data_IF_272614808318
#
_entry.id   IF_272614808318
#
_cell.length_a   1.000
_cell.length_b   1.000
_cell.length_c   1.000
_cell.angle_alpha   90.00
_cell.angle_beta   90.00
_cell.angle_gamma   90.00
#
_symmetry.space_group_name_H-M   'P 1'
#
loop_
_entity.id
_entity.type
_entity.pdbx_description
1 polymer ?
#
# COMPACT_ATOMS: atom_id res chain seq x y z
N UNK A 1 -44.31 -32.62 8.87
CA UNK A 1 -42.91 -32.08 7.78
C UNK A 1 -43.27 -30.35 7.96
N UNK A 2 -44.09 -29.80 8.02
CA UNK A 2 -44.57 -28.64 8.18
C UNK A 2 -43.75 -27.93 9.53
N UNK A 3 -43.80 -28.55 10.23
CA UNK A 3 -43.39 -28.03 11.98
C UNK A 3 -42.17 -28.11 11.71
N UNK A 4 -41.46 -28.96 11.00
CA UNK A 4 -39.56 -28.53 10.61
C UNK A 4 -39.63 -27.60 9.86
N UNK A 5 -40.25 -26.94 9.32
CA UNK A 5 -39.91 -25.66 8.21
C UNK A 5 -40.49 -24.60 8.75
N UNK A 6 -41.06 -24.63 9.76
CA UNK A 6 -41.14 -23.23 10.41
C UNK A 6 -40.17 -22.68 11.61
N UNK A 7 -39.38 -23.49 11.91
CA UNK A 7 -38.39 -23.37 13.07
C UNK A 7 -37.31 -22.56 12.62
N UNK A 8 -37.06 -22.60 11.76
CA UNK A 8 -35.92 -21.67 10.92
C UNK A 8 -36.06 -20.08 11.03
N UNK A 9 -36.14 -19.70 12.49
CA UNK A 9 -36.35 -18.73 12.69
C UNK A 9 -35.44 -17.41 11.63
N UNK A 10 -36.20 -16.31 11.73
CA UNK A 10 -35.73 -15.63 10.84
C UNK A 10 -34.41 -14.92 11.63
N UNK A 11 -34.69 -14.49 12.84
CA UNK A 11 -34.00 -13.84 14.19
C UNK A 11 -33.27 -14.81 14.58
N UNK A 12 -32.69 -16.16 14.46
CA UNK A 12 -31.78 -17.63 14.37
C UNK A 12 -30.88 -17.46 13.55
N UNK A 13 -31.37 -17.42 11.80
CA UNK A 13 -30.41 -17.03 11.04
C UNK A 13 -29.73 -15.70 10.57
N UNK A 14 -30.36 -14.42 11.18
CA UNK A 14 -29.60 -13.03 11.23
C UNK A 14 -28.46 -13.38 12.51
N UNK A 15 -28.93 -13.80 13.98
CA UNK A 15 -27.95 -13.96 14.90
C UNK A 15 -26.63 -14.83 14.32
N UNK A 16 -27.06 -15.76 13.57
CA UNK A 16 -25.83 -16.63 12.83
C UNK A 16 -24.92 -15.79 11.98
N UNK A 17 -25.46 -15.16 10.86
CA UNK A 17 -24.79 -14.40 9.95
C UNK A 17 -24.12 -12.98 10.35
N UNK A 18 -24.53 -12.75 11.78
CA UNK A 18 -23.96 -11.63 12.70
C UNK A 18 -23.03 -12.20 12.93
N UNK A 19 -23.01 -13.19 13.98
CA UNK A 19 -22.06 -13.83 14.47
C UNK A 19 -20.76 -14.60 13.35
N UNK A 20 -21.05 -14.88 12.09
CA UNK A 20 -20.32 -15.15 11.27
C UNK A 20 -19.27 -14.20 10.59
N UNK A 21 -20.26 -12.74 9.99
CA UNK A 21 -19.96 -11.63 9.49
C UNK A 21 -18.46 -10.88 10.92
N UNK A 22 -19.12 -11.21 11.98
CA UNK A 22 -18.14 -11.00 13.56
C UNK A 22 -16.90 -11.45 13.50
N UNK A 23 -16.48 -12.79 13.34
CA UNK A 23 -15.79 -14.08 13.54
C UNK A 23 -15.07 -13.81 12.74
N UNK A 24 -15.14 -13.45 10.71
CA UNK A 24 -14.56 -13.43 9.71
C UNK A 24 -13.78 -11.75 10.14
N UNK A 25 -14.57 -11.06 10.29
CA UNK A 25 -13.92 -9.71 10.89
C UNK A 25 -12.82 -9.42 11.73
N UNK A 26 -13.02 -10.36 12.85
CA UNK A 26 -12.25 -10.15 14.18
C UNK A 26 -10.82 -11.21 13.43
N UNK A 27 -10.90 -12.12 12.99
CA UNK A 27 -9.82 -13.19 12.47
C UNK A 27 -9.10 -12.07 11.27
N UNK A 28 -9.96 -11.31 10.75
CA UNK A 28 -9.27 -10.63 9.41
C UNK A 28 -8.28 -9.62 10.00
N UNK A 29 -8.76 -8.62 11.36
CA UNK A 29 -8.30 -8.05 12.03
C UNK A 29 -7.02 -8.33 12.79
N UNK A 30 -6.94 -9.68 13.40
CA UNK A 30 -5.55 -10.30 13.67
C UNK A 30 -4.74 -10.53 12.83
N UNK A 31 -4.88 -11.10 11.66
CA UNK A 31 -4.09 -11.06 10.08
C UNK A 31 -3.84 -9.80 9.85
N UNK A 32 -4.42 -8.98 9.94
CA UNK A 32 -4.02 -7.56 8.84
C UNK A 32 -3.30 -6.81 10.47
N UNK A 33 -3.64 -7.01 11.80
CA UNK A 33 -2.57 -6.94 12.61
C UNK A 33 -0.78 -7.49 12.55
N UNK A 34 -1.04 -8.72 12.26
CA UNK A 34 0.62 -9.44 12.20
C UNK A 34 0.63 -8.69 10.91
N UNK A 35 0.31 -8.92 9.71
CA UNK A 35 0.80 -8.32 8.67
C UNK A 35 1.39 -7.17 8.48
N UNK A 36 0.78 -6.18 9.13
CA UNK A 36 1.32 -4.83 9.77
C UNK A 36 2.82 -4.69 10.75
N UNK A 37 2.94 -5.64 11.42
CA UNK A 37 4.25 -5.80 12.36
C UNK A 37 5.21 -6.28 10.99
N UNK A 38 4.99 -7.54 10.55
CA UNK A 38 5.92 -8.03 9.64
C UNK A 38 5.82 -7.02 8.53
N UNK A 39 4.98 -6.18 8.14
CA UNK A 39 5.66 -5.16 6.92
C UNK A 39 6.76 -3.95 7.40
N UNK A 40 6.23 -3.39 8.75
CA UNK A 40 7.33 -2.71 9.46
C UNK A 40 8.54 -3.46 9.40
N UNK A 41 9.01 -4.73 10.04
CA UNK A 41 9.92 -5.46 10.16
C UNK A 41 10.69 -5.61 8.62
N UNK A 42 9.57 -6.04 7.76
CA UNK A 42 10.17 -5.81 6.27
C UNK A 42 11.02 -4.68 5.74
N UNK A 43 9.85 -3.55 6.09
CA UNK A 43 10.63 -2.12 5.72
C UNK A 43 12.15 -1.82 6.23
N UNK A 44 11.76 -1.99 7.68
CA UNK A 44 12.99 -1.91 8.52
C UNK A 44 14.26 -2.89 7.54
N UNK A 45 14.46 -3.76 7.51
CA UNK A 45 15.13 -4.69 6.83
C UNK A 45 15.77 -3.88 5.31
N UNK A 46 14.64 -3.70 4.61
CA UNK A 46 14.70 -2.88 3.23
C UNK A 46 15.60 -2.07 3.16
N UNK A 47 15.36 -1.35 4.57
CA UNK A 47 16.17 0.07 4.54
C UNK A 47 18.01 -0.02 4.88
N UNK A 48 18.17 -1.10 5.64
CA UNK A 48 19.32 -1.73 5.98
C UNK A 48 20.32 -2.15 4.45
N UNK A 49 19.47 -2.39 3.44
CA UNK A 49 19.83 -3.01 1.96
C UNK A 49 20.26 -1.40 1.27
N UNK A 50 19.41 -0.19 1.56
CA UNK A 50 20.05 0.86 0.96
C UNK A 50 21.72 1.58 2.03
N UNK A 51 21.61 0.82 3.24
CA UNK A 51 22.81 1.24 3.90
C UNK A 51 22.55 1.76 4.98
N UNK A 52 21.01 2.26 5.28
CA UNK A 52 20.22 3.15 5.82
C UNK A 52 19.72 2.94 7.36
N UNK A 53 19.65 3.44 8.49
CA UNK A 53 19.27 2.75 9.25
C UNK A 53 17.67 2.29 9.55
N UNK A 54 17.57 1.31 9.60
CA UNK A 54 16.00 1.05 9.74
C UNK A 54 15.17 1.42 10.10
N UNK A 55 15.21 2.13 11.33
CA UNK A 55 14.47 3.06 12.63
C UNK A 55 13.57 4.15 11.74
N UNK A 56 14.32 4.49 10.41
CA UNK A 56 13.62 5.61 9.76
C UNK A 56 12.85 5.10 8.84
N UNK A 57 12.39 4.06 8.98
CA UNK A 57 11.32 3.74 8.23
C UNK A 57 9.86 3.40 8.95
N UNK A 58 9.74 3.71 10.09
CA UNK A 58 9.19 3.86 11.27
C UNK A 58 8.29 5.50 11.15
N UNK A 59 9.50 6.38 11.40
CA UNK A 59 9.20 7.81 11.09
C UNK A 59 7.83 8.24 9.70
N UNK A 60 7.13 8.23 9.73
CA UNK A 60 6.07 8.67 8.77
C UNK A 60 6.88 9.91 8.06
N UNK A 61 6.60 9.71 6.59
CA UNK A 61 7.06 11.18 5.45
C UNK A 61 8.39 11.02 5.29
N UNK A 62 9.45 10.88 6.91
CA UNK A 62 10.77 10.46 6.51
C UNK A 62 10.91 9.49 6.33
N UNK A 63 10.45 8.84 6.73
CA UNK A 63 10.91 7.37 5.88
C UNK A 63 10.34 7.38 4.45
N UNK A 64 9.46 7.58 4.02
CA UNK A 64 8.62 7.88 2.20
C UNK A 64 9.98 8.68 1.70
N UNK A 65 10.78 9.74 2.08
CA UNK A 65 11.28 10.60 1.70
C UNK A 65 12.63 10.16 1.38
N UNK A 66 13.09 9.22 2.51
CA UNK A 66 14.65 8.46 1.81
C UNK A 66 14.32 7.59 1.62
N UNK A 67 13.22 6.53 1.22
CA UNK A 67 13.25 5.76 0.09
C UNK A 67 13.10 6.05 -1.43
N UNK A 68 12.00 7.16 -1.32
CA UNK A 68 12.24 8.00 -2.47
C UNK A 68 13.68 8.38 -3.18
N UNK A 69 14.60 8.96 -2.44
CA UNK A 69 15.82 9.20 -2.53
C UNK A 69 16.80 7.82 -3.72
N UNK A 70 16.33 6.70 -2.40
CA UNK A 70 17.03 5.26 -3.17
C UNK A 70 16.49 4.50 -3.98
N UNK A 71 14.79 5.11 -4.30
CA UNK A 71 14.26 4.60 -5.85
C UNK A 71 14.10 5.37 -6.76
N UNK A 72 13.71 6.78 -6.62
CA UNK A 72 13.76 7.61 -7.78
C UNK A 72 14.19 8.79 -7.40
N UNK A 73 13.39 9.96 -6.87
CA UNK A 73 13.44 10.91 -6.96
C UNK A 73 12.79 11.95 -5.34
N UNK A 74 13.43 12.40 -4.27
CA UNK A 74 12.50 12.65 -3.03
C UNK A 74 11.78 13.44 -3.15
N UNK A 75 11.90 14.57 -4.04
CA UNK A 75 10.90 15.67 -4.15
C UNK A 75 9.34 15.28 -5.00
N UNK A 76 9.68 14.17 -5.52
CA UNK A 76 8.46 13.00 -6.23
C UNK A 76 7.63 12.92 -5.08
N UNK A 77 7.68 12.71 -4.17
CA UNK A 77 7.06 12.26 -2.63
C UNK A 77 6.14 13.73 -2.55
N UNK A 78 6.00 14.61 -2.61
CA UNK A 78 5.11 15.72 -2.48
C UNK A 78 3.93 15.75 -3.68
N UNK A 79 4.40 15.79 -5.04
CA UNK A 79 3.05 15.28 -5.79
C UNK A 79 2.03 14.10 -5.76
N UNK A 80 2.73 13.16 -5.40
CA UNK A 80 2.11 11.39 -5.22
C UNK A 80 1.41 11.65 -3.56
N UNK A 81 1.79 12.26 -2.41
CA UNK A 81 1.34 12.44 -1.63
C UNK A 81 0.15 13.93 -1.61
N UNK A 82 0.17 14.36 -2.28
CA UNK A 82 -0.45 15.71 -1.93
C UNK A 82 -1.50 15.51 -3.14
N UNK A 83 -1.34 14.66 -4.49
CA UNK A 83 -2.40 14.52 -5.32
C UNK A 83 -3.41 12.90 -4.71
N UNK A 84 -2.71 12.33 -4.48
CA UNK A 84 -3.04 10.71 -3.97
C UNK A 84 -4.05 10.67 -2.77
N UNK A 85 -3.57 11.77 -1.59
CA UNK A 85 -4.40 11.56 -0.70
C UNK A 85 -4.95 13.35 -0.31
N UNK A 86 -4.55 13.75 -1.08
CA UNK A 86 -5.46 15.45 -0.98
C UNK A 86 -6.47 14.93 -1.76
N UNK A 87 -6.37 14.42 -2.91
CA UNK A 87 -7.20 14.23 -3.58
C UNK A 87 -8.62 13.50 -3.46
N UNK A 88 -7.79 11.83 -2.39
CA UNK A 88 -8.69 11.33 -1.91
C UNK A 88 -9.61 11.88 -0.86
N UNK A 89 -9.08 12.91 -0.09
CA UNK A 89 -9.76 13.54 0.73
C UNK A 89 -10.68 14.71 0.47
N UNK A 90 -10.36 14.88 -1.03
CA UNK A 90 -11.41 15.96 -1.48
C UNK A 90 -12.50 15.54 -2.18
N UNK A 91 -12.43 14.14 -2.48
CA UNK A 91 -13.45 13.67 -3.20
C UNK A 91 -14.61 12.94 -2.26
N UNK A 92 -14.13 12.71 -0.62
CA UNK A 92 -14.66 12.17 0.72
C UNK A 92 -15.46 13.37 0.93
N UNK A 93 -14.80 14.67 0.93
CA UNK A 93 -15.61 15.71 1.02
C UNK A 93 -16.80 16.12 0.08
N UNK A 94 -16.57 16.06 -0.94
CA UNK A 94 -17.36 16.45 -2.05
C UNK A 94 -18.74 15.93 -2.22
N UNK A 95 -19.71 16.31 -2.56
CA UNK A 95 -21.40 16.30 -2.39
C UNK A 95 -21.06 15.30 -3.84
N UNK A 96 -22.33 14.17 -3.55
CA UNK A 96 -22.43 13.25 -4.94
C UNK A 96 -22.84 14.03 -5.65
N UNK A 97 -21.98 13.94 -6.92
CA UNK A 97 -22.81 13.95 -8.46
C UNK A 97 -22.11 15.55 -8.51
N UNK A 98 -21.21 16.46 -7.72
CA UNK A 98 -20.45 17.59 -7.68
C UNK A 98 -19.42 18.09 -8.73
N UNK A 99 -19.19 18.98 -9.48
CA UNK A 99 -18.30 19.26 -10.32
C UNK A 99 -17.17 18.98 -9.11
N UNK A 100 -17.10 19.38 -8.24
CA UNK A 100 -15.80 19.18 -7.25
C UNK A 100 -15.30 17.60 -7.10
N UNK A 101 -15.91 17.00 -6.93
CA UNK A 101 -16.02 15.43 -6.88
C UNK A 101 -15.70 14.52 -8.39
N UNK A 102 -16.23 15.34 -9.58
CA UNK A 102 -15.50 14.85 -10.31
C UNK A 102 -14.04 14.89 -10.56
N UNK A 103 -13.57 16.64 -10.27
CA UNK A 103 -12.60 17.34 -10.56
C UNK A 103 -11.59 16.45 -9.24
N UNK A 104 -11.51 15.96 -8.08
CA UNK A 104 -11.53 15.54 -6.76
C UNK A 104 -10.86 14.06 -6.88
N UNK A 105 -11.83 13.22 -7.80
CA UNK A 105 -11.51 11.79 -8.40
C UNK A 105 -10.38 11.95 -9.56
N UNK A 106 -10.23 13.01 -10.32
CA UNK A 106 -9.61 12.93 -11.75
C UNK A 106 -8.03 13.51 -10.71
N UNK A 107 -8.10 14.24 -10.25
CA UNK A 107 -6.30 14.75 -9.36
C UNK A 107 -6.38 13.55 -8.61
N UNK A 108 -7.38 12.46 -7.69
CA UNK A 108 -6.65 11.22 -7.39
C UNK A 108 -6.24 10.39 -8.41
N UNK A 109 -6.66 10.37 -9.22
CA UNK A 109 -6.36 8.86 -10.35
C UNK A 109 -5.21 9.52 -10.51
N UNK A 110 -4.56 10.83 -10.92
CA UNK A 110 -3.53 11.12 -11.28
C UNK A 110 -2.20 10.82 -9.95
N UNK A 111 -2.82 11.25 -8.78
CA UNK A 111 -2.22 10.95 -7.87
C UNK A 111 -1.58 9.09 -7.77
N UNK A 112 -2.89 8.33 -7.82
CA UNK A 112 -2.76 6.92 -7.94
C UNK A 112 -1.68 6.31 -9.01
N UNK A 113 -1.84 6.72 -10.61
CA UNK A 113 -0.83 6.29 -10.99
C UNK A 113 0.72 7.05 -10.70
N UNK A 114 1.10 8.10 -10.39
CA UNK A 114 2.04 8.22 -9.98
C UNK A 114 2.71 7.29 -8.80
N UNK A 115 1.45 6.38 -7.93
CA UNK A 115 1.80 5.96 -6.73
C UNK A 115 2.72 4.44 -7.93
N UNK A 116 1.92 3.90 -8.38
CA UNK A 116 2.04 2.99 -9.03
C UNK A 116 3.31 2.93 -9.58
N UNK A 117 3.37 4.14 -10.44
CA UNK A 117 5.35 4.69 -10.97
C UNK A 117 6.22 4.76 -9.74
N UNK A 118 6.08 4.57 -8.30
CA UNK A 118 6.49 4.45 -7.02
C UNK A 118 6.87 3.29 -7.11
N UNK A 119 6.05 2.70 -6.75
CA UNK A 119 6.27 1.10 -6.69
C UNK A 119 6.98 0.44 -7.87
N UNK A 120 6.74 0.97 -9.03
CA UNK A 120 7.81 0.47 -10.11
C UNK A 120 9.53 0.77 -9.90
N UNK A 121 9.44 1.82 -9.47
CA UNK A 121 10.93 2.07 -9.81
C UNK A 121 11.40 1.65 -8.44
N UNK A 122 10.78 1.40 -6.82
CA UNK A 122 11.46 1.13 -6.10
C UNK A 122 11.25 -0.46 -6.69
N UNK A 123 10.70 -1.59 -6.90
CA UNK A 123 10.79 -2.88 -7.55
C UNK A 123 12.07 -2.68 -8.75
N UNK A 124 12.10 -2.06 -9.59
CA UNK A 124 13.72 -1.96 -10.44
C UNK A 124 14.75 -1.26 -9.40
N UNK A 125 14.73 -0.84 -8.19
CA UNK A 125 15.87 -0.37 -7.76
C UNK A 125 16.57 -1.60 -6.94
N UNK A 126 15.37 -2.75 -6.85
CA UNK A 126 15.97 -4.38 -6.26
C UNK A 126 16.13 -5.12 -7.38
N UNK A 127 16.29 -4.66 -8.76
CA UNK A 127 16.39 -5.51 -9.84
C UNK A 127 15.00 -6.49 -10.46
N UNK A 128 14.00 -5.71 -9.84
CA UNK A 128 12.83 -6.38 -9.91
C UNK A 128 11.72 -5.82 -11.28
N UNK A 129 11.24 -6.96 -12.20
CA UNK A 129 10.39 -6.61 -12.98
C UNK A 129 9.27 -5.87 -12.96
N UNK A 130 8.01 -5.46 -13.76
CA UNK A 130 6.91 -5.27 -13.59
C UNK A 130 6.08 -6.39 -12.94
N UNK A 131 6.14 -7.47 -13.27
CA UNK A 131 5.42 -8.90 -12.71
C UNK A 131 5.47 -8.56 -11.15
N UNK A 132 6.54 -8.36 -10.59
CA UNK A 132 6.55 -8.06 -9.53
C UNK A 132 5.83 -6.91 -8.54
N UNK A 133 5.85 -5.78 -9.87
CA UNK A 133 5.21 -4.66 -9.36
C UNK A 133 3.65 -4.90 -9.24
N UNK A 134 3.15 -5.62 -9.97
CA UNK A 134 1.81 -5.67 -10.42
C UNK A 134 1.26 -7.03 -8.66
N UNK A 135 2.22 -7.74 -8.44
CA UNK A 135 1.96 -8.08 -6.99
C UNK A 135 1.95 -7.07 -5.84
N UNK A 136 2.95 -6.49 -5.80
CA UNK A 136 2.97 -4.92 -5.20
C UNK A 136 1.94 -3.83 -5.16
N UNK A 137 1.57 -4.17 -5.84
CA UNK A 137 0.19 -3.42 -5.92
C UNK A 137 -0.77 -4.11 -5.30
N UNK A 138 -0.98 -5.23 -5.14
CA UNK A 138 -2.21 -5.80 -5.30
C UNK A 138 -2.11 -6.18 -3.75
N UNK A 139 -0.61 -6.44 -3.09
CA UNK A 139 -0.22 -6.63 -1.60
C UNK A 139 0.94 -5.90 -0.99
N UNK A 140 0.65 -4.95 -1.05
CA UNK A 140 2.10 -3.98 -0.90
C UNK A 140 2.93 -4.54 0.45
N UNK A 141 2.78 -4.74 1.79
CA UNK A 141 3.09 -4.98 2.94
C UNK A 141 3.78 -6.49 2.30
N UNK A 142 2.55 -7.42 1.90
CA UNK A 142 3.19 -9.11 1.68
C UNK A 142 4.99 -8.38 0.44
N UNK A 143 4.81 -7.86 -0.10
CA UNK A 143 5.93 -7.73 -1.14
C UNK A 143 7.20 -7.10 -0.16
N UNK A 144 6.53 -5.94 0.19
CA UNK A 144 7.79 -5.21 1.30
C UNK A 144 8.88 -6.39 1.94
N UNK A 145 7.61 -7.27 2.66
CA UNK A 145 8.71 -8.35 3.28
C UNK A 145 9.12 -9.10 2.74
N UNK A 146 8.61 -9.49 1.46
CA UNK A 146 9.56 -9.81 0.19
C UNK A 146 10.65 -9.19 -0.07
N UNK A 147 10.78 -7.76 -0.57
CA UNK A 147 12.03 -7.11 -0.92
C UNK A 147 13.20 -6.47 0.26
N UNK A 148 12.09 -6.69 2.12
CA UNK A 148 13.18 -6.58 3.35
C UNK A 148 13.76 -8.44 3.48
N UNK A 149 12.95 -9.18 3.33
CA UNK A 149 13.66 -10.50 4.34
C UNK A 149 14.25 -11.36 2.69
N UNK A 150 13.83 -11.19 1.69
CA UNK A 150 14.78 -12.04 0.18
C UNK A 150 16.11 -10.97 0.24
N UNK A 151 16.21 -12.28 -1.16
CA UNK A 151 17.84 -12.37 -1.54
C UNK A 151 18.40 -11.04 -2.08
N UNK A 152 16.99 -10.19 -2.75
CA UNK A 152 16.96 -9.35 -3.55
C UNK A 152 18.06 -8.19 -3.09
N UNK A 153 19.03 -7.54 -3.82
CA UNK A 153 19.78 -6.49 -3.24
C UNK A 153 19.29 -5.11 -4.13
N UNK A 154 19.79 -4.36 -3.23
CA UNK A 154 19.57 -2.80 -3.83
C UNK A 154 20.59 -2.60 -5.05
N UNK A 155 20.04 -2.43 -6.46
CA UNK A 155 20.84 -2.49 -7.29
C UNK A 155 21.53 -0.80 -8.02
N UNK A 156 20.52 0.08 -7.08
CA UNK A 156 20.60 1.38 -7.28
C UNK A 156 19.62 1.93 -7.84
N UNK A 157 19.60 3.65 -8.23
CA UNK A 157 18.15 4.30 -8.93
C UNK A 157 18.51 4.00 -10.20
N UNK A 158 18.22 3.70 -11.27
CA UNK A 158 17.99 3.82 -12.55
C UNK A 158 18.15 4.74 -13.14
N UNK A 159 17.56 6.17 -12.40
CA UNK A 159 17.58 7.24 -12.29
C UNK A 159 18.86 8.42 -12.49
N UNK A 160 20.17 7.81 -11.60
CA UNK A 160 21.12 8.30 -11.38
C UNK A 160 22.61 7.45 -12.60
N UNK A 161 21.88 6.27 -12.27
CA UNK A 161 23.37 5.43 -13.27
C UNK A 161 23.44 6.07 -14.89
N UNK A 162 22.51 7.12 -15.49
CA UNK A 162 22.27 7.36 -16.66
C UNK A 162 22.92 8.95 -16.42
N UNK A 163 23.37 9.40 -15.48
CA UNK A 163 23.80 10.85 -15.32
C UNK A 163 25.16 10.87 -14.96
N UNK A 164 26.18 9.75 -14.65
CA UNK A 164 27.22 9.54 -14.47
C UNK A 164 28.13 8.83 -15.50
N UNK A 165 27.25 8.72 -16.98
CA UNK A 165 27.69 8.06 -18.13
C UNK A 165 27.39 9.05 -19.15
N UNK A 166 27.72 10.21 -18.94
CA UNK A 166 27.24 11.70 -20.23
C UNK A 166 28.04 12.67 -19.58
#
# INVERSE_FOLDING_TARGET
>A
MEELMTTFNMDQLSGMLVGGILAVGAIGSVVSFVMSILSIIGGWKMFRKFGEPGWKTIIPFYGTWVEYQYTWKPIMMIPVYLLGVGGGILMNMAEEGSALQMIASAVFLVGWVLNIIAYYKRCKAFGHGIGFTIGHIVAPGLFTIILGFGKSQYIGNTTTVNSENQ
#
